data_IF_610386705064
#
_entry.id   IF_610386705064
#
_cell.length_a   1.000
_cell.length_b   1.000
_cell.length_c   1.000
_cell.angle_alpha   90.00
_cell.angle_beta   90.00
_cell.angle_gamma   90.00
#
_symmetry.space_group_name_H-M   'P 1'
#
loop_
_entity.id
_entity.type
_entity.pdbx_description
1 polymer ?
#
# COMPACT_ATOMS: atom_id res chain seq x y z
N UNK A 1 32.40 17.36 23.46
CA UNK A 1 32.66 15.65 23.83
C UNK A 1 31.31 15.18 22.98
N UNK A 2 31.93 14.16 22.56
CA UNK A 2 32.12 13.16 21.49
C UNK A 2 30.71 12.78 20.66
N UNK A 3 30.03 13.23 19.23
CA UNK A 3 28.90 12.54 18.91
C UNK A 3 29.17 12.65 18.06
N UNK A 4 30.41 11.53 17.28
CA UNK A 4 31.21 11.69 15.68
C UNK A 4 30.82 9.87 16.34
N UNK A 5 29.54 9.14 15.60
CA UNK A 5 29.33 7.61 15.30
C UNK A 5 28.29 7.45 14.79
N UNK A 6 27.48 7.36 15.26
CA UNK A 6 26.39 6.39 15.26
C UNK A 6 24.95 7.01 14.66
N UNK A 7 24.92 7.90 13.97
CA UNK A 7 23.39 8.37 12.93
C UNK A 7 24.00 9.29 11.88
N UNK A 8 25.17 9.18 11.17
CA UNK A 8 25.72 9.99 9.82
C UNK A 8 25.24 9.47 8.81
N UNK A 9 24.48 10.23 7.82
CA UNK A 9 24.62 9.64 6.69
C UNK A 9 25.72 8.33 5.61
N UNK A 10 26.70 8.73 6.05
CA UNK A 10 28.11 7.55 5.97
C UNK A 10 27.76 6.42 6.26
N UNK A 11 27.07 5.97 7.81
CA UNK A 11 26.70 4.91 8.43
C UNK A 11 25.36 4.55 8.06
N UNK A 12 24.57 5.26 7.10
CA UNK A 12 23.24 4.57 6.12
C UNK A 12 23.66 3.67 5.02
N UNK A 13 24.59 5.32 4.21
CA UNK A 13 25.15 3.91 3.06
C UNK A 13 25.65 2.68 3.47
N UNK A 14 26.79 2.66 4.16
CA UNK A 14 27.19 1.67 4.58
C UNK A 14 26.39 0.39 4.89
N UNK A 15 24.75 0.72 5.90
CA UNK A 15 24.46 -0.01 5.75
C UNK A 15 23.52 -0.34 4.51
N UNK A 16 23.28 0.68 3.34
CA UNK A 16 22.63 0.31 1.95
C UNK A 16 23.49 -0.32 1.63
N UNK A 17 25.16 -0.48 1.37
CA UNK A 17 25.69 -1.35 1.14
C UNK A 17 26.16 -2.97 1.47
N UNK A 18 25.39 -3.13 2.51
CA UNK A 18 25.32 -3.84 3.46
C UNK A 18 26.90 -5.26 3.15
N UNK A 19 27.25 -6.39 2.67
CA UNK A 19 27.96 -7.66 2.59
C UNK A 19 28.49 -6.88 1.53
N UNK A 20 28.12 -6.14 0.43
CA UNK A 20 28.50 -5.74 -0.92
C UNK A 20 30.67 -4.95 -0.79
N UNK A 21 31.60 -5.37 -1.32
CA UNK A 21 32.71 -4.59 -0.50
C UNK A 21 32.40 -3.18 -1.20
N UNK A 22 33.13 -2.11 -1.00
CA UNK A 22 33.09 -0.95 -1.44
C UNK A 22 33.75 -0.33 -2.57
N UNK A 23 34.27 -1.73 -3.54
CA UNK A 23 34.23 -1.91 -4.90
C UNK A 23 33.31 -1.75 -5.55
N UNK A 24 32.58 -3.17 -5.43
CA UNK A 24 31.10 -3.42 -5.96
C UNK A 24 30.37 -2.35 -5.79
N UNK A 25 29.89 -1.77 -4.39
CA UNK A 25 28.98 -0.74 -4.29
C UNK A 25 29.33 0.76 -5.27
N UNK A 26 30.76 1.11 -5.03
CA UNK A 26 31.29 2.08 -5.94
C UNK A 26 31.07 2.06 -7.81
N UNK A 27 30.80 0.68 -7.92
CA UNK A 27 30.57 0.09 -9.64
C UNK A 27 29.14 0.31 -10.03
N UNK A 28 28.21 -0.10 -8.59
CA UNK A 28 26.87 0.37 -9.01
C UNK A 28 26.24 1.62 -8.57
N UNK A 29 26.95 2.45 -8.27
CA UNK A 29 26.58 3.81 -7.62
C UNK A 29 27.46 4.85 -8.73
N UNK A 30 28.44 3.61 -9.47
CA UNK A 30 28.86 5.16 -10.40
C UNK A 30 29.93 5.86 -10.01
N UNK A 31 30.55 5.60 -8.69
CA UNK A 31 31.91 6.59 -8.60
C UNK A 31 32.92 5.69 -7.98
N UNK A 32 33.90 6.39 -7.92
CA UNK A 32 35.24 5.52 -7.09
C UNK A 32 35.41 4.73 -5.61
N UNK A 33 35.89 3.80 -5.27
CA UNK A 33 36.09 3.27 -4.53
C UNK A 33 36.63 4.52 -3.19
N UNK A 34 37.40 5.15 -3.44
CA UNK A 34 37.62 5.94 -2.49
C UNK A 34 36.97 7.01 -2.00
N UNK A 35 35.96 7.15 -3.15
CA UNK A 35 34.79 8.15 -3.02
C UNK A 35 33.79 7.43 -1.61
N UNK A 36 33.67 6.25 -2.24
CA UNK A 36 32.43 5.71 -0.89
C UNK A 36 33.33 5.17 0.54
N UNK A 37 34.30 5.32 0.07
CA UNK A 37 35.20 5.11 1.59
C UNK A 37 35.23 6.46 2.26
N UNK A 38 35.58 7.62 2.01
CA UNK A 38 35.08 8.72 2.55
C UNK A 38 33.81 9.23 2.68
N UNK A 39 32.67 9.02 1.97
CA UNK A 39 31.44 8.96 2.21
C UNK A 39 30.60 8.27 3.15
N UNK A 40 31.18 6.79 3.57
CA UNK A 40 31.26 5.73 4.85
C UNK A 40 31.97 6.36 5.92
N UNK A 41 33.01 6.96 5.82
CA UNK A 41 33.87 7.29 7.13
C UNK A 41 33.30 8.63 7.38
N UNK A 42 32.67 9.83 6.39
CA UNK A 42 31.77 10.56 7.08
C UNK A 42 32.96 12.00 6.75
N UNK A 43 33.87 11.94 6.52
CA UNK A 43 35.40 12.40 5.87
C UNK A 43 34.78 13.49 4.26
N UNK A 44 34.30 12.76 3.54
CA UNK A 44 33.16 13.74 2.73
C UNK A 44 31.91 13.24 2.32
N UNK A 45 30.95 14.39 2.20
CA UNK A 45 29.34 14.45 2.41
C UNK A 45 29.22 14.01 0.67
N UNK A 46 28.24 12.91 0.98
CA UNK A 46 27.82 12.78 -0.73
C UNK A 46 26.90 14.09 -1.10
N UNK A 47 27.69 13.75 -2.37
CA UNK A 47 26.28 15.34 -3.15
C UNK A 47 25.19 14.01 -4.32
N UNK A 48 24.08 15.01 -4.01
CA UNK A 48 22.81 15.11 -4.76
C UNK A 48 22.56 13.74 -5.28
N UNK A 49 23.68 14.26 -6.41
CA UNK A 49 23.59 12.87 -7.79
C UNK A 49 23.85 11.37 -7.03
N UNK A 50 25.19 11.46 -6.71
CA UNK A 50 25.14 10.19 -5.44
C UNK A 50 24.18 9.63 -4.54
N UNK A 51 23.12 10.53 -3.94
CA UNK A 51 22.21 9.94 -3.21
C UNK A 51 21.10 9.41 -4.23
N UNK A 52 20.86 10.24 -5.12
CA UNK A 52 19.77 10.19 -6.38
C UNK A 52 20.10 8.51 -7.08
N UNK A 53 21.01 8.21 -7.01
CA UNK A 53 21.45 6.91 -7.44
C UNK A 53 21.30 5.86 -6.06
N UNK A 54 22.12 6.44 -5.22
CA UNK A 54 21.61 5.18 -4.13
C UNK A 54 20.12 5.05 -4.20
N UNK A 55 19.48 6.00 -4.04
CA UNK A 55 18.03 5.82 -3.70
C UNK A 55 17.42 4.65 -5.21
N UNK A 56 17.56 5.05 -6.47
CA UNK A 56 17.23 4.19 -7.50
C UNK A 56 17.89 2.51 -7.46
N UNK A 57 18.96 2.53 -7.31
CA UNK A 57 19.69 1.49 -7.42
C UNK A 57 19.23 0.75 -6.54
N UNK A 58 19.31 0.86 -4.98
CA UNK A 58 18.73 0.23 -3.95
C UNK A 58 17.24 0.38 -3.57
N UNK A 59 16.77 1.32 -4.01
CA UNK A 59 15.33 1.30 -3.61
C UNK A 59 14.94 1.77 -2.22
N UNK A 60 15.71 2.77 -1.70
CA UNK A 60 15.69 3.01 -0.34
C UNK A 60 15.04 4.40 -0.48
N UNK A 61 14.07 4.62 0.67
CA UNK A 61 13.35 5.68 1.56
C UNK A 61 14.39 7.01 1.58
N UNK A 62 14.29 8.01 0.61
CA UNK A 62 15.29 9.16 1.07
C UNK A 62 14.78 9.94 2.00
N UNK A 63 13.86 9.41 2.42
CA UNK A 63 13.43 10.12 4.00
C UNK A 63 13.96 9.62 4.88
N UNK A 64 14.11 8.21 5.10
CA UNK A 64 15.42 7.54 6.57
C UNK A 64 16.98 7.98 6.15
N UNK A 65 17.24 8.09 4.08
CA UNK A 65 18.47 7.96 4.22
C UNK A 65 19.13 9.46 4.38
N UNK A 66 19.04 10.22 4.26
CA UNK A 66 18.82 11.82 4.67
C UNK A 66 18.82 12.70 5.85
N UNK A 67 17.41 11.98 6.63
CA UNK A 67 16.91 12.45 7.81
C UNK A 67 17.64 11.61 8.74
N UNK A 68 17.95 10.15 8.52
CA UNK A 68 18.37 9.35 9.68
C UNK A 68 16.73 8.82 10.63
N UNK A 69 15.63 9.62 10.19
CA UNK A 69 14.21 9.24 10.68
C UNK A 69 13.87 8.05 10.16
N UNK A 70 13.27 7.24 11.23
CA UNK A 70 12.42 5.83 10.82
C UNK A 70 13.27 4.90 10.57
N UNK A 71 12.23 3.88 10.64
CA UNK A 71 13.38 2.53 9.97
C UNK A 71 13.86 2.10 8.68
N UNK A 72 14.86 1.77 8.20
CA UNK A 72 15.29 1.00 7.11
C UNK A 72 14.25 0.87 6.31
N UNK A 73 13.61 0.84 5.19
CA UNK A 73 12.48 0.43 4.57
C UNK A 73 12.71 0.35 2.89
N UNK A 74 13.23 -0.59 2.67
CA UNK A 74 13.67 -1.06 1.07
C UNK A 74 11.84 -0.55 0.04
N UNK A 75 11.45 0.04 -0.75
CA UNK A 75 10.79 0.70 -0.91
C UNK A 75 10.66 0.07 -2.51
N UNK A 76 11.06 -0.54 -2.72
CA UNK A 76 11.08 -1.85 -4.03
C UNK A 76 9.81 -2.68 -3.98
N UNK A 77 8.44 -2.93 -4.33
CA UNK A 77 7.52 -3.57 -3.51
C UNK A 77 7.72 -4.46 -4.57
N UNK A 78 7.03 -5.73 -3.93
CA UNK A 78 6.87 -6.88 -4.97
C UNK A 78 5.73 -6.45 -6.22
N UNK A 79 5.58 -7.21 -7.30
CA UNK A 79 4.63 -7.34 -8.34
C UNK A 79 3.58 -7.09 -8.02
N UNK A 80 3.05 -8.21 -7.28
CA UNK A 80 1.65 -8.07 -7.05
C UNK A 80 1.22 -7.14 -5.78
N UNK A 81 2.30 -6.59 -5.04
CA UNK A 81 1.76 -5.43 -3.84
C UNK A 81 1.65 -4.08 -4.52
N UNK A 82 2.55 -3.64 -6.35
CA UNK A 82 2.78 -2.57 -7.04
C UNK A 82 1.37 -3.07 -8.12
N UNK A 83 0.83 -4.03 -8.23
CA UNK A 83 -0.66 -4.31 -8.92
C UNK A 83 -1.63 -3.76 -8.07
N UNK A 84 -1.74 -4.21 -6.63
CA UNK A 84 -2.66 -3.96 -5.87
C UNK A 84 -2.61 -2.43 -5.59
N UNK A 85 -1.32 -1.63 -5.53
CA UNK A 85 -1.79 -0.15 -5.34
C UNK A 85 -2.30 0.63 -6.73
N UNK A 86 -1.56 0.65 -8.03
CA UNK A 86 -1.89 0.55 -8.85
C UNK A 86 -3.71 0.73 -9.15
N UNK A 87 -4.13 -0.58 -9.08
CA UNK A 87 -5.53 -0.33 -8.65
C UNK A 87 -6.63 -0.21 -7.42
N UNK A 88 -5.86 0.19 -6.67
CA UNK A 88 -6.40 0.74 -5.12
C UNK A 88 -6.49 2.43 -5.70
N UNK A 89 -5.73 2.60 -6.26
CA UNK A 89 -5.78 4.32 -7.01
C UNK A 89 -6.34 4.94 -7.35
N UNK A 90 -6.76 3.84 -8.11
CA UNK A 90 -7.24 3.93 -9.23
C UNK A 90 -8.96 3.79 -9.26
N UNK A 91 -9.68 3.05 -7.85
CA UNK A 91 -10.37 2.79 -7.57
C UNK A 91 -11.60 3.67 -7.47
N UNK A 92 -12.77 3.68 -7.68
CA UNK A 92 -13.55 4.30 -6.91
C UNK A 92 -13.60 4.51 -4.86
N UNK A 93 -14.08 4.93 -4.48
CA UNK A 93 -14.68 4.87 -2.48
C UNK A 93 -14.97 3.66 -2.67
N UNK A 94 -15.81 2.99 -3.26
CA UNK A 94 -16.55 1.84 -2.70
C UNK A 94 -15.09 0.56 -3.11
N UNK A 95 -14.63 0.94 -4.04
CA UNK A 95 -13.42 -0.39 -4.72
C UNK A 95 -12.30 0.31 -3.65
N UNK A 96 -12.08 0.88 -3.13
CA UNK A 96 -11.15 1.17 -1.95
C UNK A 96 -11.51 0.77 -0.94
N UNK A 97 -12.54 0.84 -0.59
CA UNK A 97 -13.40 0.26 0.46
C UNK A 97 -13.41 -1.04 0.89
N UNK A 98 -13.80 -1.85 -0.44
CA UNK A 98 -13.59 -3.54 -0.58
C UNK A 98 -12.14 -3.78 -0.51
N UNK A 99 -11.19 -3.37 -0.86
CA UNK A 99 -9.71 -3.65 -1.07
C UNK A 99 -9.39 -3.76 0.60
N UNK A 100 -9.79 -2.25 1.28
CA UNK A 100 -9.22 -2.12 2.63
C UNK A 100 -9.89 -2.94 3.62
N UNK A 101 -10.86 -3.57 3.47
CA UNK A 101 -12.12 -4.37 4.30
C UNK A 101 -11.37 -6.14 3.93
N UNK A 102 -11.03 -6.84 2.83
CA UNK A 102 -10.27 -7.51 2.11
C UNK A 102 -9.19 -7.71 3.17
N UNK A 103 -7.99 -6.83 3.18
CA UNK A 103 -7.14 -6.33 3.44
C UNK A 103 -6.49 -6.67 5.11
N UNK A 104 -7.93 -6.13 5.81
CA UNK A 104 -7.75 -6.18 7.11
C UNK A 104 -8.87 -7.29 7.73
N UNK A 105 -9.26 -8.44 6.96
CA UNK A 105 -9.73 -9.40 6.86
C UNK A 105 -11.23 -9.50 7.61
N UNK A 106 -11.46 -8.19 7.27
CA UNK A 106 -13.23 -7.67 7.20
C UNK A 106 -14.24 -7.71 5.85
N UNK A 107 -13.45 -8.41 4.77
CA UNK A 107 -13.86 -8.89 3.52
C UNK A 107 -14.91 -9.86 3.31
N UNK A 108 -15.11 -10.39 4.55
CA UNK A 108 -16.55 -11.23 4.70
C UNK A 108 -17.55 -11.26 5.33
N UNK A 109 -18.39 -10.41 4.62
CA UNK A 109 -19.52 -10.16 4.58
C UNK A 109 -20.16 -8.85 3.47
N UNK A 110 -19.57 -8.78 2.32
CA UNK A 110 -20.33 -8.62 1.08
C UNK A 110 -21.33 -8.89 0.59
N UNK A 111 -22.69 -9.32 2.09
CA UNK A 111 -23.94 -9.64 1.30
C UNK A 111 -24.59 -7.94 0.97
N UNK A 112 -23.99 -7.23 0.11
CA UNK A 112 -25.08 -6.51 -0.07
C UNK A 112 -25.81 -6.53 -1.63
N UNK A 113 -26.64 -7.64 -1.53
CA UNK A 113 -27.78 -7.32 -2.06
C UNK A 113 -27.84 -5.95 -3.72
N UNK A 114 -27.52 -6.51 -4.83
CA UNK A 114 -27.72 -5.69 -5.61
C UNK A 114 -29.23 -5.68 -5.84
N UNK A 115 -29.85 -4.96 -5.44
CA UNK A 115 -30.97 -4.23 -4.99
C UNK A 115 -30.89 -2.66 -5.76
N UNK A 116 -31.37 -2.55 -6.85
CA UNK A 116 -31.35 -1.99 -8.64
C UNK A 116 -32.63 -1.97 -8.67
N UNK A 117 -32.93 -0.60 -8.73
CA UNK A 117 -34.04 0.41 -8.81
C UNK A 117 -34.82 -0.21 -9.45
N UNK A 118 -35.41 -1.12 -10.16
CA UNK A 118 -36.51 -1.68 -11.23
C UNK A 118 -37.17 -0.35 -11.98
N UNK A 119 -37.05 0.53 -12.77
CA UNK A 119 -37.49 1.32 -13.41
C UNK A 119 -38.48 0.40 -14.46
N UNK A 120 -39.48 0.93 -13.65
CA UNK A 120 -40.78 0.43 -14.66
C UNK A 120 -40.93 1.12 -15.68
N UNK A 121 -40.60 0.77 -17.07
CA UNK A 121 -41.23 1.28 -18.36
C UNK A 121 -41.73 -0.13 -18.98
N UNK A 122 -43.18 0.47 -19.16
CA UNK A 122 -44.30 0.16 -19.78
C UNK A 122 -44.44 -0.88 -20.45
N UNK A 123 -45.35 -1.85 -20.69
CA UNK A 123 -45.36 -2.23 -21.85
C UNK A 123 -45.05 -3.78 -22.43
N UNK A 124 -44.85 -4.86 -21.21
CA UNK A 124 -46.05 -6.06 -22.26
C UNK A 124 -45.93 -7.67 -21.04
N UNK A 125 -47.27 -8.20 -20.97
CA UNK A 125 -47.70 -8.92 -19.91
C UNK A 125 -46.93 -9.88 -19.79
N UNK A 126 -46.72 -10.24 -18.14
CA UNK A 126 -45.93 -10.82 -17.50
C UNK A 126 -46.77 -11.23 -16.33
N UNK A 127 -48.19 -12.66 -16.65
CA UNK A 127 -48.98 -13.18 -15.58
C UNK A 127 -47.88 -13.43 -14.32
N UNK A 128 -47.97 -13.27 -13.22
CA UNK A 128 -46.92 -14.11 -11.89
C UNK A 128 -48.59 -14.15 -11.05
N UNK A 129 -48.86 -15.38 -10.41
CA UNK A 129 -49.76 -15.38 -9.79
C UNK A 129 -49.77 -15.02 -8.44
N UNK A 130 -50.88 -14.63 -8.28
CA UNK A 130 -50.66 -13.87 -6.43
C UNK A 130 -50.97 -15.01 -5.94
N UNK A 131 -49.78 -15.47 -4.79
CA UNK A 131 -49.97 -15.76 -3.51
C UNK A 131 -49.85 -14.97 -2.08
N UNK A 132 -51.19 -14.80 -2.43
CA UNK A 132 -51.18 -13.28 -0.94
C UNK A 132 -50.98 -14.17 0.34
N UNK A 133 -50.63 -13.48 1.03
CA UNK A 133 -51.04 -13.30 2.63
C UNK A 133 -51.70 -12.75 2.85
N UNK A 134 -52.70 -13.04 4.07
CA UNK A 134 -53.34 -12.02 4.58
C UNK A 134 -54.03 -12.65 5.60
N UNK A 135 -53.23 -11.48 6.02
CA UNK A 135 -53.45 -11.34 7.83
C UNK A 135 -54.84 -10.92 8.31
N UNK A 136 -55.21 -10.76 9.79
CA UNK A 136 -56.44 -10.56 10.23
C UNK A 136 -57.00 -11.20 11.60
N UNK A 137 -56.73 -10.92 12.38
CA UNK A 137 -57.22 -10.49 13.89
C UNK A 137 -58.57 -10.13 14.00
N UNK A 138 -59.78 -11.12 15.32
CA UNK A 138 -60.55 -10.77 16.10
C UNK A 138 -62.00 -11.78 16.22
N UNK A 139 -61.99 -12.07 17.37
CA UNK A 139 -62.91 -13.11 18.21
C UNK A 139 -64.36 -12.64 18.11
N UNK A 140 -65.13 -13.71 18.21
CA UNK A 140 -66.45 -13.54 19.33
C UNK A 140 -66.93 -15.43 18.74
N UNK A 141 -67.25 -15.97 20.53
CA UNK A 141 -67.88 -17.09 20.41
C UNK A 141 -69.23 -16.41 20.89
N UNK A 142 -70.23 -17.36 21.41
CA UNK A 142 -71.23 -18.24 20.49
C UNK A 142 -72.64 -17.74 20.82
N UNK A 143 -73.84 -18.20 20.07
CA UNK A 143 -74.44 -19.87 20.73
C UNK A 143 -75.25 -20.52 19.19
N UNK A 144 -74.99 -21.73 19.60
CA UNK A 144 -76.47 -22.63 18.79
C UNK A 144 -75.96 -24.18 19.13
#
# INVERSE_FOLDING_TARGET
MKEKGESGIGVRIAHIRGDMTQAEFAERTGVGRTTVIRYESGDRSPDVVFVCRVITEFGVDPVWLLMGDGEFKQVKLATDEQFLLDHYRAASQQGKNAILGAALGQGGNISQQFNAPVRQMAGRDVVINQTGAKRGKKNREPPG
#
